data_IF_925378132439
#
_entry.id   IF_925378132439
#
_cell.length_a   1.000
_cell.length_b   1.000
_cell.length_c   1.000
_cell.angle_alpha   90.00
_cell.angle_beta   90.00
_cell.angle_gamma   90.00
#
_symmetry.space_group_name_H-M   'P 1'
#
loop_
_entity.id
_entity.type
_entity.pdbx_description
1 polymer ?
#
# COMPACT_ATOMS: atom_id res chain seq x y z
N UNK A 1 22.71 10.56 -20.43
CA UNK A 1 23.99 10.24 -21.98
C UNK A 1 24.31 8.51 -21.31
N UNK A 2 25.44 8.57 -20.32
CA UNK A 2 26.40 7.87 -19.79
C UNK A 2 25.51 6.44 -19.46
N UNK A 3 24.20 6.25 -18.60
CA UNK A 3 23.74 5.26 -18.53
C UNK A 3 23.01 4.84 -19.59
N UNK A 4 22.49 5.32 -20.34
CA UNK A 4 22.05 4.93 -22.32
C UNK A 4 22.90 4.39 -22.83
N UNK A 5 24.12 4.71 -22.70
CA UNK A 5 25.42 4.08 -23.33
C UNK A 5 26.40 3.06 -22.56
N UNK A 6 26.14 2.41 -21.14
CA UNK A 6 26.14 1.97 -20.20
C UNK A 6 25.33 0.53 -21.13
N UNK A 7 24.43 0.85 -20.85
CA UNK A 7 22.91 -0.44 -21.48
C UNK A 7 23.49 -0.61 -23.03
N UNK A 8 24.25 -0.17 -23.64
CA UNK A 8 24.90 -0.49 -25.45
C UNK A 8 26.09 -1.76 -24.69
N UNK A 9 26.95 -0.99 -23.62
CA UNK A 9 28.05 -1.71 -24.12
C UNK A 9 27.87 -3.01 -23.01
N UNK A 10 27.25 -3.06 -22.23
CA UNK A 10 26.85 -3.74 -21.39
C UNK A 10 25.30 -4.99 -21.89
N UNK A 11 25.54 -5.76 -21.91
CA UNK A 11 24.21 -6.90 -22.24
C UNK A 11 23.78 -7.64 -21.53
N UNK A 12 23.97 -7.34 -20.34
CA UNK A 12 22.93 -7.48 -19.11
C UNK A 12 22.26 -6.22 -18.95
N UNK A 13 22.78 -5.45 -19.17
CA UNK A 13 22.16 -3.78 -19.22
C UNK A 13 21.25 -3.68 -19.73
N UNK A 14 20.75 -4.35 -21.13
CA UNK A 14 20.25 -4.23 -22.77
C UNK A 14 18.97 -3.78 -22.22
N UNK A 15 18.06 -4.38 -21.07
CA UNK A 15 16.76 -4.15 -20.53
C UNK A 15 16.82 -2.80 -20.01
N UNK A 16 17.35 -1.66 -20.13
CA UNK A 16 16.95 -0.61 -19.14
C UNK A 16 16.68 0.43 -20.27
N UNK A 17 15.67 0.65 -20.36
CA UNK A 17 15.42 2.18 -20.79
C UNK A 17 15.07 3.33 -19.68
N UNK A 18 16.32 4.23 -19.79
CA UNK A 18 16.47 4.80 -18.86
C UNK A 18 15.84 6.20 -19.51
N UNK A 19 15.27 7.50 -18.54
CA UNK A 19 15.07 8.82 -19.17
C UNK A 19 15.40 9.46 -17.98
N UNK A 20 15.57 11.35 -17.93
CA UNK A 20 15.71 11.84 -16.89
C UNK A 20 14.63 13.07 -16.82
N UNK A 21 14.93 13.26 -15.70
CA UNK A 21 13.64 14.78 -15.06
C UNK A 21 14.72 15.83 -14.79
N UNK A 22 15.09 16.65 -14.98
CA UNK A 22 15.57 17.57 -14.12
C UNK A 22 14.62 18.96 -13.77
N UNK A 23 14.43 19.44 -12.50
CA UNK A 23 13.72 20.56 -12.07
C UNK A 23 14.72 21.75 -12.71
N UNK A 24 13.84 22.25 -12.97
CA UNK A 24 14.51 24.28 -13.63
C UNK A 24 13.38 24.90 -11.98
N UNK A 25 14.63 24.94 -11.05
CA UNK A 25 13.70 26.25 -10.09
C UNK A 25 12.71 26.94 -10.27
N UNK A 26 11.67 26.58 -10.35
CA UNK A 26 10.43 27.81 -10.13
C UNK A 26 10.93 28.51 -8.95
N UNK A 27 11.50 29.61 -8.89
CA UNK A 27 11.26 30.73 -8.15
C UNK A 27 10.15 31.18 -8.47
N UNK A 28 9.10 31.33 -7.49
CA UNK A 28 8.09 32.04 -7.38
C UNK A 28 7.76 33.30 -7.87
N UNK A 29 8.82 33.95 -8.29
CA UNK A 29 8.97 35.12 -8.95
C UNK A 29 9.17 35.18 -10.36
N UNK A 30 9.50 34.11 -10.95
CA UNK A 30 9.86 34.29 -12.70
C UNK A 30 8.96 34.74 -13.50
N UNK A 31 9.02 35.23 -14.41
CA UNK A 31 7.85 34.94 -15.62
C UNK A 31 8.37 33.67 -15.85
N UNK A 32 7.31 33.44 -16.68
CA UNK A 32 7.01 31.99 -17.17
C UNK A 32 7.59 32.18 -18.92
N UNK A 33 8.84 32.41 -19.02
CA UNK A 33 9.26 32.11 -20.57
C UNK A 33 9.07 30.70 -21.50
N UNK A 34 8.95 31.10 -22.46
CA UNK A 34 8.72 30.40 -23.91
C UNK A 34 9.78 28.43 -23.43
N UNK A 35 10.98 28.72 -22.72
CA UNK A 35 11.69 27.81 -22.47
C UNK A 35 11.14 27.14 -21.53
N UNK A 36 10.93 27.31 -20.12
CA UNK A 36 10.09 26.68 -19.50
C UNK A 36 8.77 25.92 -19.34
N UNK A 37 7.87 26.44 -20.63
CA UNK A 37 6.80 25.82 -20.91
C UNK A 37 7.11 24.57 -22.17
N UNK A 38 8.16 24.72 -22.99
CA UNK A 38 8.54 23.78 -23.71
C UNK A 38 9.40 22.35 -22.49
N UNK A 39 10.14 23.13 -21.75
CA UNK A 39 10.72 22.36 -20.58
C UNK A 39 9.70 21.43 -19.54
N UNK A 40 8.67 21.97 -19.36
CA UNK A 40 7.30 21.08 -18.56
C UNK A 40 7.02 20.08 -19.62
N UNK A 41 6.53 20.57 -20.86
CA UNK A 41 6.30 19.55 -21.64
C UNK A 41 7.15 18.37 -22.22
N UNK A 42 8.24 18.55 -22.19
CA UNK A 42 9.33 17.22 -21.96
C UNK A 42 9.53 17.08 -20.64
N UNK A 43 9.36 17.44 -19.52
CA UNK A 43 8.87 16.28 -18.32
C UNK A 43 7.44 15.78 -18.64
N UNK A 44 6.63 16.47 -18.99
CA UNK A 44 5.43 15.61 -19.05
C UNK A 44 5.60 14.21 -20.07
N UNK A 45 6.15 14.81 -21.25
CA UNK A 45 5.83 13.37 -21.97
C UNK A 45 7.06 12.45 -21.43
N UNK A 46 7.92 12.71 -20.52
CA UNK A 46 8.61 11.58 -20.14
C UNK A 46 8.08 10.64 -18.96
N UNK A 47 7.24 11.67 -17.99
CA UNK A 47 6.53 11.11 -17.13
C UNK A 47 5.13 10.10 -17.68
N UNK A 48 4.82 10.88 -18.83
CA UNK A 48 3.82 10.21 -19.84
C UNK A 48 4.22 8.59 -19.96
N UNK A 49 5.85 8.84 -20.77
CA UNK A 49 6.68 7.10 -21.18
C UNK A 49 6.55 6.36 -20.06
N UNK A 50 6.98 6.86 -19.20
CA UNK A 50 7.10 6.01 -17.58
C UNK A 50 5.42 5.37 -16.51
N UNK A 51 4.90 6.02 -16.97
CA UNK A 51 3.60 5.62 -16.97
C UNK A 51 2.68 4.52 -17.64
N UNK A 52 3.51 4.74 -19.30
CA UNK A 52 3.21 3.76 -20.12
C UNK A 52 4.26 2.54 -20.23
N UNK A 53 5.31 2.42 -18.87
CA UNK A 53 6.05 1.51 -19.59
C UNK A 53 7.00 1.32 -20.50
N UNK A 54 7.44 2.20 -21.11
CA UNK A 54 7.98 2.36 -22.13
C UNK A 54 9.62 2.56 -21.76
N UNK A 55 9.75 3.34 -20.55
CA UNK A 55 10.90 3.79 -20.10
C UNK A 55 10.85 2.91 -18.53
N UNK A 56 11.29 2.52 -17.81
CA UNK A 56 11.43 1.02 -16.70
C UNK A 56 12.41 1.85 -15.59
N UNK A 57 13.69 2.95 -16.08
CA UNK A 57 14.39 3.66 -15.65
C UNK A 57 14.07 5.11 -15.13
N UNK A 58 13.84 5.67 -14.05
CA UNK A 58 13.57 7.25 -14.11
C UNK A 58 14.68 7.55 -13.25
N UNK A 59 15.20 8.97 -13.98
CA UNK A 59 16.19 9.53 -13.24
C UNK A 59 15.84 10.86 -12.90
N UNK A 60 15.76 11.41 -11.38
CA UNK A 60 15.39 12.64 -11.25
C UNK A 60 16.03 13.52 -9.99
N UNK A 61 15.76 14.98 -10.03
CA UNK A 61 16.15 15.48 -9.29
C UNK A 61 15.48 15.81 -8.15
N UNK A 62 16.07 16.69 -6.46
CA UNK A 62 14.77 16.65 -5.53
C UNK A 62 13.41 17.18 -5.88
N UNK A 63 13.64 18.11 -6.95
CA UNK A 63 12.59 19.18 -7.20
C UNK A 63 11.52 18.21 -7.87
N UNK A 64 11.30 16.70 -8.49
CA UNK A 64 10.15 16.07 -8.73
C UNK A 64 9.69 15.36 -7.71
N UNK A 65 10.87 15.06 -6.13
CA UNK A 65 9.85 14.73 -5.19
C UNK A 65 8.08 14.91 -4.41
N UNK A 66 7.99 16.03 -4.83
CA UNK A 66 6.92 16.90 -4.89
C UNK A 66 5.83 17.01 -6.03
N UNK A 67 4.73 16.90 -5.97
CA UNK A 67 3.16 17.50 -6.73
C UNK A 67 3.55 16.78 -7.68
N UNK A 68 5.00 15.26 -7.92
CA UNK A 68 4.69 14.63 -9.39
C UNK A 68 3.88 13.57 -9.59
N UNK A 69 2.81 12.93 -10.39
CA UNK A 69 2.62 11.77 -9.96
C UNK A 69 3.42 10.46 -10.75
N UNK A 70 3.95 10.21 -10.20
CA UNK A 70 4.70 8.74 -10.42
C UNK A 70 3.99 7.21 -10.14
N UNK A 71 4.15 6.80 -10.87
CA UNK A 71 3.79 5.33 -10.21
C UNK A 71 4.56 4.83 -8.96
N UNK A 72 3.47 3.27 -8.70
CA UNK A 72 4.19 2.94 -7.87
C UNK A 72 5.47 1.74 -8.30
N UNK A 73 6.58 2.22 -7.45
CA UNK A 73 7.91 1.23 -8.13
C UNK A 73 8.71 0.15 -7.31
N UNK A 74 9.02 -0.30 -7.69
CA UNK A 74 9.35 -1.16 -7.02
C UNK A 74 11.17 -1.63 -6.42
N UNK A 75 12.01 -0.53 -6.74
CA UNK A 75 13.14 -0.18 -6.42
C UNK A 75 12.90 1.82 -6.57
N UNK A 76 13.49 2.00 -5.67
CA UNK A 76 13.69 3.67 -5.58
C UNK A 76 15.02 3.86 -4.88
N UNK A 77 16.04 4.04 -5.23
CA UNK A 77 17.01 4.82 -5.33
C UNK A 77 17.41 6.16 -4.84
N UNK A 78 17.83 6.45 -3.62
CA UNK A 78 17.91 7.95 -3.26
C UNK A 78 20.00 8.37 -3.23
N UNK A 79 20.58 9.11 -4.29
CA UNK A 79 21.88 9.00 -4.43
C UNK A 79 22.41 9.92 -2.69
N UNK A 80 21.60 11.04 -2.69
CA UNK A 80 21.39 11.97 -1.22
C UNK A 80 20.50 11.60 -0.32
N UNK A 81 21.22 11.59 1.10
CA UNK A 81 20.33 11.52 2.10
C UNK A 81 19.35 12.39 2.62
N UNK A 82 17.99 11.96 2.79
CA UNK A 82 16.68 12.91 2.78
C UNK A 82 17.30 13.86 3.87
N UNK A 83 16.93 15.43 3.59
CA UNK A 83 17.33 16.72 4.78
C UNK A 83 16.19 16.67 5.87
N UNK A 84 14.46 16.54 5.29
CA UNK A 84 13.72 16.56 5.98
C UNK A 84 13.05 14.88 6.14
N UNK A 85 12.25 15.04 6.87
CA UNK A 85 10.95 14.18 7.16
C UNK A 85 10.21 14.26 5.91
N UNK A 86 9.64 15.05 5.37
CA UNK A 86 8.78 15.07 4.38
C UNK A 86 9.64 14.49 2.75
N UNK A 87 10.45 14.97 2.88
CA UNK A 87 11.72 14.09 1.65
C UNK A 87 11.48 12.95 1.62
N UNK A 88 11.77 12.22 2.93
CA UNK A 88 12.05 11.15 3.43
C UNK A 88 10.33 10.52 2.87
N UNK A 89 9.87 10.73 3.50
CA UNK A 89 8.18 10.27 3.60
C UNK A 89 7.91 9.79 2.02
N UNK A 90 8.20 11.11 1.33
CA UNK A 90 7.43 11.53 -0.05
C UNK A 90 8.63 10.18 -1.35
N UNK A 91 9.86 9.99 -1.08
CA UNK A 91 10.67 9.15 -1.64
C UNK A 91 10.45 7.71 -1.33
N UNK A 92 10.46 7.93 0.47
CA UNK A 92 9.82 6.20 0.51
C UNK A 92 8.44 5.61 0.12
N UNK A 93 7.13 6.88 0.06
CA UNK A 93 5.83 6.36 -0.82
C UNK A 93 6.09 6.08 -2.03
N UNK A 94 7.27 6.19 -3.05
CA UNK A 94 7.54 5.46 -4.60
C UNK A 94 7.91 4.44 -4.28
N UNK A 95 8.09 3.77 -3.62
CA UNK A 95 8.40 1.87 -3.30
C UNK A 95 7.19 1.67 -2.47
N UNK A 96 6.46 1.25 -3.02
CA UNK A 96 5.09 0.91 -3.05
C UNK A 96 4.30 -0.21 -3.66
N UNK A 97 5.47 -0.39 -4.11
CA UNK A 97 5.16 -1.50 -5.35
C UNK A 97 4.83 -3.20 -4.35
N UNK A 98 3.88 -3.98 -4.68
CA UNK A 98 4.41 -5.81 -4.15
C UNK A 98 5.91 -5.85 -4.25
N UNK A 99 6.89 -6.34 -2.53
CA UNK A 99 7.93 -6.38 -2.92
C UNK A 99 8.69 -5.12 -3.10
N UNK A 100 8.59 -4.46 -2.79
CA UNK A 100 9.90 -3.21 -3.23
C UNK A 100 10.60 -2.59 -2.36
N UNK A 101 11.73 -2.45 -2.52
CA UNK A 101 13.20 -1.43 -2.23
C UNK A 101 13.39 -0.87 -2.40
N UNK A 102 13.59 0.08 -1.50
CA UNK A 102 14.33 1.45 -0.80
C UNK A 102 15.60 1.54 -0.30
N UNK A 103 16.52 2.20 -0.53
CA UNK A 103 18.18 1.87 -0.99
C UNK A 103 18.60 3.26 -1.09
N UNK A 104 19.49 4.12 0.37
CA UNK A 104 19.62 5.03 0.10
C UNK A 104 21.33 4.85 0.14
N UNK A 105 22.03 5.70 -0.83
CA UNK A 105 23.45 5.70 -0.63
C UNK A 105 23.35 7.07 0.16
N UNK A 106 24.88 7.27 0.91
CA UNK A 106 25.44 7.77 1.49
C UNK A 106 27.07 7.60 1.46
N UNK A 107 27.67 8.41 2.32
CA UNK A 107 28.65 8.58 2.53
C UNK A 107 28.95 7.96 4.15
N UNK A 108 30.48 7.16 4.41
CA UNK A 108 30.28 6.32 5.20
C UNK A 108 30.13 7.51 6.83
N UNK A 109 30.67 8.62 6.63
CA UNK A 109 31.20 9.07 7.77
C UNK A 109 29.48 10.23 7.72
N UNK A 110 28.46 10.64 6.80
CA UNK A 110 27.21 10.77 7.18
C UNK A 110 26.17 9.80 7.81
N UNK A 111 26.52 8.15 7.53
CA UNK A 111 25.41 7.28 7.70
C UNK A 111 25.60 7.76 9.20
N UNK A 112 26.36 7.98 9.90
CA UNK A 112 26.35 8.06 11.50
C UNK A 112 25.50 8.87 12.55
N UNK A 113 25.50 10.18 11.64
CA UNK A 113 24.77 11.27 12.06
C UNK A 113 22.95 11.12 11.39
N UNK A 114 22.98 10.43 10.53
CA UNK A 114 21.54 10.15 9.65
C UNK A 114 20.85 8.67 10.36
N UNK A 115 21.89 7.63 11.27
CA UNK A 115 21.30 6.80 12.07
C UNK A 115 20.43 7.30 12.81
N UNK A 116 20.39 8.63 13.33
CA UNK A 116 19.72 9.27 14.74
C UNK A 116 18.26 10.16 14.22
N UNK A 117 18.52 10.99 13.05
CA UNK A 117 17.56 10.94 12.22
C UNK A 117 16.62 10.53 11.57
N UNK A 118 17.57 9.02 11.24
CA UNK A 118 16.43 7.73 10.40
C UNK A 118 15.35 7.81 11.73
N UNK A 119 15.97 7.04 12.59
CA UNK A 119 15.56 6.87 14.14
C UNK A 119 13.88 7.87 14.41
N UNK A 120 14.29 9.07 14.30
CA UNK A 120 13.44 10.15 14.43
C UNK A 120 12.41 10.35 13.31
N UNK A 121 12.89 9.97 12.22
CA UNK A 121 11.64 10.44 11.26
C UNK A 121 10.85 8.54 11.25
N UNK A 122 11.34 7.33 11.61
CA UNK A 122 10.13 6.27 12.35
C UNK A 122 9.48 6.51 13.25
N UNK A 123 10.11 7.30 14.42
CA UNK A 123 9.24 7.74 15.59
C UNK A 123 8.24 8.95 14.93
N UNK A 124 8.43 9.93 14.10
CA UNK A 124 7.38 10.68 13.73
C UNK A 124 6.52 9.56 12.56
N UNK A 125 6.56 9.19 11.82
CA UNK A 125 5.88 8.30 11.46
C UNK A 125 5.07 7.47 12.20
N UNK A 126 5.35 6.65 13.26
CA UNK A 126 4.72 5.95 13.63
C UNK A 126 3.56 6.96 14.63
N UNK A 127 3.55 8.03 15.03
CA UNK A 127 3.14 9.07 15.78
C UNK A 127 1.56 9.24 15.04
N UNK A 128 2.20 10.20 13.57
CA UNK A 128 1.24 10.14 12.71
C UNK A 128 0.56 9.24 12.09
N UNK A 129 0.87 8.14 12.03
CA UNK A 129 0.05 6.88 11.47
C UNK A 129 -1.12 6.55 12.96
N UNK A 130 -0.48 6.77 13.95
CA UNK A 130 -1.47 6.43 15.35
C UNK A 130 -2.37 7.80 15.70
N UNK A 131 -2.05 8.70 15.18
CA UNK A 131 -2.50 9.99 15.66
C UNK A 131 -3.75 9.88 14.55
N UNK A 132 -3.62 10.36 13.06
CA UNK A 132 -4.37 10.28 12.29
C UNK A 132 -5.42 8.98 11.67
N UNK A 133 -4.74 7.87 12.36
CA UNK A 133 -5.63 6.88 11.94
C UNK A 133 -6.96 7.13 13.33
N UNK A 134 -6.66 7.47 14.24
CA UNK A 134 -7.61 8.36 15.54
C UNK A 134 -8.48 9.03 14.73
N UNK A 135 -8.31 9.84 13.04
CA UNK A 135 -9.01 10.76 13.17
C UNK A 135 -9.66 10.21 11.59
N UNK A 136 -9.18 9.55 11.15
CA UNK A 136 -9.68 8.58 9.48
C UNK A 136 -9.36 7.34 9.62
N UNK A 137 -10.99 6.71 9.60
CA UNK A 137 -11.07 5.28 9.70
C UNK A 137 -10.86 4.65 8.60
N UNK A 138 -9.76 4.69 8.07
CA UNK A 138 -9.61 3.60 6.37
C UNK A 138 -8.31 3.07 6.83
N UNK A 139 -7.85 1.43 6.53
CA UNK A 139 -8.05 1.16 5.73
C UNK A 139 -6.36 0.61 5.36
N UNK A 140 -6.20 -0.39 5.83
CA UNK A 140 -4.54 -1.22 5.22
C UNK A 140 -3.54 -1.08 6.09
N UNK A 141 -2.51 -2.19 6.74
CA UNK A 141 -1.46 -2.49 6.79
C UNK A 141 -0.75 -1.90 8.44
N UNK A 142 -1.96 -2.77 8.84
CA UNK A 142 -0.29 -3.26 9.95
C UNK A 142 -0.62 -5.07 10.21
N UNK A 143 0.76 -5.29 9.46
CA UNK A 143 1.19 -6.70 9.57
C UNK A 143 1.73 -6.84 11.21
N UNK A 144 0.38 -7.04 11.85
CA UNK A 144 1.09 -7.74 13.26
C UNK A 144 1.46 -8.94 13.41
N UNK A 145 2.67 -9.42 13.77
CA UNK A 145 3.16 -10.92 13.78
C UNK A 145 2.09 -11.85 14.09
N UNK A 146 1.91 -13.00 13.04
CA UNK A 146 1.01 -14.54 12.84
C UNK A 146 1.36 -15.19 13.94
N UNK A 147 0.91 -14.40 14.66
CA UNK A 147 0.68 -15.77 16.33
C UNK A 147 -0.60 -16.70 15.45
N UNK A 148 -0.16 -17.78 15.65
CA UNK A 148 -1.27 -19.01 14.78
C UNK A 148 -1.94 -19.50 16.22
N UNK A 149 -3.41 -18.16 15.56
CA UNK A 149 -4.02 -18.32 16.67
C UNK A 149 -5.26 -19.37 15.89
N UNK A 150 -5.09 -20.25 15.12
CA UNK A 150 -5.88 -20.88 14.16
C UNK A 150 -6.49 -21.67 15.45
N UNK A 151 -5.96 -22.41 16.12
CA UNK A 151 -6.62 -23.04 17.50
C UNK A 151 -7.42 -22.26 18.14
N UNK A 152 -7.87 -20.95 18.00
CA UNK A 152 -8.85 -19.92 18.77
C UNK A 152 -10.22 -19.94 18.28
N UNK A 153 -10.39 -20.37 17.57
CA UNK A 153 -11.75 -20.63 16.94
C UNK A 153 -11.97 -21.78 15.62
N UNK A 154 -12.67 -22.22 15.31
CA UNK A 154 -12.78 -23.94 14.40
C UNK A 154 -12.89 -23.26 12.91
N UNK A 155 -12.18 -24.04 12.19
CA UNK A 155 -12.11 -23.58 10.73
C UNK A 155 -13.66 -23.81 10.08
N UNK A 156 -14.00 -23.24 9.27
CA UNK A 156 -14.74 -23.68 8.29
C UNK A 156 -14.54 -24.39 7.33
N UNK A 157 -14.98 -25.86 7.24
CA UNK A 157 -14.09 -26.44 6.65
C UNK A 157 -15.64 -27.27 5.48
N UNK A 158 -15.13 -27.15 4.18
CA UNK A 158 -16.68 -27.19 3.44
C UNK A 158 -16.79 -28.41 3.34
N UNK A 159 -15.82 -29.79 3.50
CA UNK A 159 -15.71 -30.97 3.07
C UNK A 159 -15.13 -32.08 4.33
N UNK A 160 -15.70 -32.79 5.18
CA UNK A 160 -14.69 -33.38 6.46
C UNK A 160 -13.56 -34.03 6.36
N UNK A 161 -13.47 -34.66 4.98
CA UNK A 161 -12.24 -35.93 4.47
C UNK A 161 -11.20 -34.68 3.66
N UNK A 162 -10.99 -33.82 2.67
CA UNK A 162 -9.91 -33.23 2.51
C UNK A 162 -10.44 -31.59 1.65
N UNK A 163 -10.98 -31.02 2.35
CA UNK A 163 -11.93 -29.94 1.25
C UNK A 163 -11.24 -28.75 1.72
N UNK A 164 -11.14 -27.36 1.21
CA UNK A 164 -10.95 -25.96 1.35
C UNK A 164 -11.58 -25.87 2.84
N UNK A 165 -10.64 -25.06 3.61
CA UNK A 165 -10.65 -25.04 4.82
C UNK A 165 -10.34 -23.13 5.15
N UNK A 166 -11.18 -22.55 5.40
CA UNK A 166 -10.88 -21.10 5.94
C UNK A 166 -10.70 -20.83 7.58
N UNK A 167 -9.95 -20.17 7.72
CA UNK A 167 -9.65 -19.87 8.74
C UNK A 167 -9.68 -18.50 9.64
N UNK A 168 -9.68 -18.22 10.65
CA UNK A 168 -9.61 -16.92 11.10
C UNK A 168 -8.60 -16.12 10.60
N UNK A 169 -7.29 -16.46 10.18
CA UNK A 169 -6.05 -15.96 9.94
C UNK A 169 -6.09 -15.40 8.51
N UNK A 170 -7.32 -16.44 7.27
CA UNK A 170 -7.44 -16.35 6.30
C UNK A 170 -8.35 -15.43 5.82
N UNK A 171 -9.67 -15.30 6.07
CA UNK A 171 -10.86 -15.21 6.65
C UNK A 171 -11.11 -13.55 6.21
N UNK A 172 -10.35 -12.61 6.78
CA UNK A 172 -10.79 -10.88 5.93
C UNK A 172 -10.01 -11.12 4.39
N UNK A 173 -8.84 -11.82 4.25
CA UNK A 173 -8.42 -12.00 3.00
C UNK A 173 -9.71 -12.42 2.04
N UNK A 174 -10.60 -13.67 2.42
CA UNK A 174 -11.28 -14.62 1.29
C UNK A 174 -12.49 -13.25 0.84
N UNK A 175 -13.08 -12.49 2.26
CA UNK A 175 -14.07 -11.36 1.99
C UNK A 175 -13.52 -10.06 1.03
N UNK A 176 -12.31 -9.68 1.54
CA UNK A 176 -11.99 -8.53 0.65
C UNK A 176 -11.87 -9.14 -1.07
N UNK A 177 -11.27 -9.98 -1.26
CA UNK A 177 -11.26 -10.57 -2.47
C UNK A 177 -12.65 -10.89 -3.19
N UNK A 178 -13.91 -11.50 -2.69
CA UNK A 178 -15.08 -11.17 -2.79
C UNK A 178 -15.82 -10.08 -3.06
N UNK A 179 -15.61 -8.85 -2.31
CA UNK A 179 -15.95 -7.63 -2.22
C UNK A 179 -15.32 -6.89 -3.40
N UNK A 180 -13.79 -7.43 -4.29
CA UNK A 180 -13.48 -6.38 -5.09
C UNK A 180 -13.61 -7.17 -6.61
N UNK A 181 -14.64 -8.78 -6.35
CA UNK A 181 -15.14 -9.27 -7.19
C UNK A 181 -16.28 -8.74 -7.50
N UNK A 182 -17.09 -7.94 -6.93
CA UNK A 182 -18.51 -7.29 -6.90
C UNK A 182 -18.48 -6.46 -8.41
N UNK A 183 -19.29 -6.20 -8.91
CA UNK A 183 -20.04 -5.60 -10.04
C UNK A 183 -20.09 -4.05 -9.75
N UNK A 184 -18.00 -3.21 -9.92
CA UNK A 184 -18.38 -1.55 -9.89
C UNK A 184 -17.77 -1.27 -10.79
N UNK A 185 -18.44 0.26 -10.50
CA UNK A 185 -16.93 1.39 -11.60
C UNK A 185 -15.99 1.28 -11.24
N UNK A 186 -14.88 2.24 -12.52
CA UNK A 186 -13.65 1.45 -12.47
C UNK A 186 -13.08 2.80 -11.44
N UNK A 187 -13.45 3.81 -10.78
CA UNK A 187 -12.84 4.36 -10.06
C UNK A 187 -13.44 3.96 -8.28
N UNK A 188 -14.77 3.25 -7.86
CA UNK A 188 -14.67 2.66 -6.74
C UNK A 188 -14.31 1.13 -6.51
N UNK A 189 -13.63 1.73 -5.51
CA UNK A 189 -13.45 0.28 -4.37
C UNK A 189 -14.18 -0.12 -3.45
N UNK A 190 -14.88 -1.73 -3.77
CA UNK A 190 -15.62 -2.12 -2.85
C UNK A 190 -14.89 -2.77 -1.58
N UNK A 191 -14.86 -2.40 -0.22
CA UNK A 191 -14.63 -3.08 0.87
C UNK A 191 -15.18 -3.25 1.67
N UNK A 192 -15.22 -4.55 2.83
CA UNK A 192 -16.35 -4.82 3.34
C UNK A 192 -16.15 -3.58 4.73
N UNK A 193 -16.65 -3.05 5.43
CA UNK A 193 -16.84 -2.65 6.26
C UNK A 193 -17.05 -3.27 8.44
N UNK A 194 -16.08 -3.22 9.00
CA UNK A 194 -15.95 -3.68 9.94
C UNK A 194 -16.40 -2.41 11.12
N UNK A 195 -17.30 -3.17 12.06
CA UNK A 195 -17.33 -1.94 13.07
C UNK A 195 -17.51 -2.41 14.72
N UNK A 196 -16.17 -2.67 15.35
CA UNK A 196 -16.36 -3.33 16.55
C UNK A 196 -16.26 -2.22 17.78
N UNK A 197 -17.03 -3.07 18.87
CA UNK A 197 -17.15 -2.29 19.93
C UNK A 197 -17.25 -3.20 21.15
N UNK A 198 -16.73 -2.76 22.48
CA UNK A 198 -16.19 -2.92 23.30
C UNK A 198 -17.16 -3.23 24.54
N UNK A 199 -17.89 -4.42 25.01
CA UNK A 199 -18.56 -4.26 26.10
C UNK A 199 -18.16 -4.33 27.49
N UNK A 200 -19.15 -4.27 28.10
CA UNK A 200 -18.73 -3.99 29.91
C UNK A 200 -17.87 -4.78 30.68
N UNK A 201 -17.93 -5.95 29.91
CA UNK A 201 -16.82 -6.86 30.60
C UNK A 201 -15.83 -7.25 30.05
N UNK A 202 -15.29 -6.25 29.07
CA UNK A 202 -13.79 -5.61 28.80
C UNK A 202 -13.74 -7.10 26.89
N UNK A 203 -14.76 -7.68 26.93
CA UNK A 203 -14.38 -8.58 25.52
C UNK A 203 -15.52 -7.55 24.52
N UNK A 204 -14.76 -7.73 23.20
CA UNK A 204 -15.21 -7.13 21.69
C UNK A 204 -15.77 -7.95 21.00
N UNK A 205 -16.89 -7.45 20.41
CA UNK A 205 -18.05 -7.68 19.50
C UNK A 205 -17.43 -7.22 17.86
N UNK A 206 -17.36 -8.08 16.92
CA UNK A 206 -17.63 -6.81 15.77
C UNK A 206 -18.37 -6.75 14.70
N UNK A 207 -19.50 -5.70 14.21
CA UNK A 207 -20.29 -6.58 13.15
C UNK A 207 -19.96 -5.83 11.76
N UNK A 208 -20.07 -6.65 10.70
CA UNK A 208 -19.44 -6.54 9.48
C UNK A 208 -20.42 -5.98 8.83
N UNK A 209 -20.16 -5.40 7.52
CA UNK A 209 -21.15 -5.14 6.55
C UNK A 209 -20.50 -4.83 5.08
N UNK A 210 -21.36 -6.03 4.31
CA UNK A 210 -20.54 -5.64 3.03
C UNK A 210 -21.22 -4.89 2.22
N UNK A 211 -20.58 -4.52 0.97
CA UNK A 211 -21.18 -3.69 0.43
C UNK A 211 -22.56 -3.81 -0.17
N UNK A 212 -23.28 -2.86 -0.62
CA UNK A 212 -24.42 -2.28 -1.12
C UNK A 212 -24.85 -3.70 -2.35
N UNK A 213 -24.08 -4.05 -3.65
CA UNK A 213 -23.31 -4.82 -4.27
C UNK A 213 -23.77 -6.10 -4.11
N UNK A 214 -22.89 -6.47 -2.88
CA UNK A 214 -23.33 -8.14 -2.28
C UNK A 214 -25.05 -8.36 -2.21
N UNK A 215 -25.43 -9.95 -2.75
CA UNK A 215 -26.50 -9.92 -2.44
C UNK A 215 -26.92 -10.22 -0.82
N UNK A 216 -26.23 -10.56 0.05
CA UNK A 216 -26.15 -10.68 1.17
C UNK A 216 -26.02 -8.79 1.90
N UNK A 217 -27.07 -8.79 2.14
CA UNK A 217 -27.31 -7.43 2.65
C UNK A 217 -27.58 -6.61 4.08
N UNK A 218 -27.52 -7.91 5.24
CA UNK A 218 -27.81 -8.22 6.48
C UNK A 218 -26.29 -7.99 7.18
N UNK A 219 -26.46 -7.56 8.22
CA UNK A 219 -24.90 -7.14 8.70
C UNK A 219 -24.99 -8.35 9.50
N UNK A 220 -23.47 -8.64 9.57
CA UNK A 220 -23.13 -10.04 10.25
C UNK A 220 -22.50 -9.64 11.19
N UNK A 221 -23.16 -9.99 12.58
CA UNK A 221 -22.24 -10.01 14.20
C UNK A 221 -21.85 -11.14 14.63
N UNK A 222 -20.92 -11.29 14.76
CA UNK A 222 -19.73 -12.34 15.31
C UNK A 222 -19.99 -12.15 16.99
N UNK A 223 -19.48 -13.38 17.83
CA UNK A 223 -19.25 -13.54 19.24
C UNK A 223 -18.56 -12.35 19.65
N UNK A 224 -18.74 -12.01 20.96
CA UNK A 224 -17.75 -11.72 21.91
C UNK A 224 -16.47 -12.80 21.69
N UNK A 225 -14.86 -11.37 21.81
CA UNK A 225 -13.85 -12.18 22.07
C UNK A 225 -12.53 -11.25 22.57
N UNK A 226 -11.62 -11.83 22.88
CA UNK A 226 -10.86 -11.47 24.15
C UNK A 226 -10.04 -9.95 23.71
N UNK A 227 -10.07 -10.15 22.41
CA UNK A 227 -9.32 -8.44 21.96
C UNK A 227 -9.89 -8.41 20.67
N UNK A 228 -10.10 -6.85 19.90
CA UNK A 228 -10.27 -6.65 18.74
C UNK A 228 -10.09 -7.10 17.34
N UNK A 229 -9.07 -7.77 17.39
CA UNK A 229 -8.13 -8.53 16.46
C UNK A 229 -8.88 -9.64 15.76
N UNK A 230 -9.19 -10.44 17.25
CA UNK A 230 -9.94 -11.78 17.16
C UNK A 230 -11.33 -11.63 16.65
N UNK A 231 -11.69 -10.04 17.16
CA UNK A 231 -13.46 -10.09 17.00
C UNK A 231 -13.52 -9.78 15.14
N UNK A 232 -12.87 -9.13 14.69
CA UNK A 232 -13.28 -8.93 13.22
C UNK A 232 -12.73 -10.00 12.28
N UNK A 233 -11.71 -11.11 13.20
CA UNK A 233 -11.32 -12.09 12.21
C UNK A 233 -12.56 -13.04 11.99
N UNK A 234 -12.91 -13.20 13.23
CA UNK A 234 -13.62 -13.95 13.66
C UNK A 234 -15.52 -13.82 12.69
N UNK A 235 -15.70 -12.37 13.32
CA UNK A 235 -16.67 -11.77 11.84
C UNK A 235 -16.74 -12.21 10.67
N UNK A 236 -15.41 -12.14 10.48
CA UNK A 236 -15.09 -12.82 9.09
C UNK A 236 -15.38 -13.87 8.19
N UNK A 237 -14.85 -14.42 9.50
CA UNK A 237 -15.00 -16.27 9.16
C UNK A 237 -16.30 -16.80 8.99
N UNK A 238 -17.29 -15.76 9.93
CA UNK A 238 -18.84 -16.47 9.68
C UNK A 238 -19.36 -15.54 8.41
N UNK A 239 -18.60 -14.26 7.88
CA UNK A 239 -19.28 -13.89 6.53
C UNK A 239 -18.90 -15.05 5.82
N UNK A 240 -17.63 -15.39 5.55
CA UNK A 240 -17.30 -16.48 4.98
C UNK A 240 -18.58 -17.15 4.49
N UNK A 241 -18.80 -18.30 5.85
CA UNK A 241 -19.76 -19.45 5.70
C UNK A 241 -20.62 -18.80 5.35
N UNK A 242 -21.17 -17.64 5.69
CA UNK A 242 -22.96 -17.04 4.93
C UNK A 242 -23.00 -17.28 3.33
N UNK A 243 -21.64 -16.27 3.26
CA UNK A 243 -21.21 -15.96 1.30
C UNK A 243 -21.60 -17.79 0.78
N UNK A 244 -20.77 -18.50 1.11
CA UNK A 244 -20.44 -19.67 0.87
C UNK A 244 -22.19 -20.40 0.87
N UNK A 245 -22.78 -20.34 1.78
CA UNK A 245 -24.31 -21.16 2.05
C UNK A 245 -25.22 -20.69 1.35
N UNK A 246 -24.86 -18.94 0.52
CA UNK A 246 -25.98 -18.60 -0.63
C UNK A 246 -25.14 -18.61 -2.25
N UNK A 247 -23.81 -19.37 -1.98
CA UNK A 247 -22.97 -19.93 -3.46
C UNK A 247 -22.16 -18.57 -3.53
N UNK A 248 -22.11 -17.50 -3.52
CA UNK A 248 -21.52 -16.64 -3.82
C UNK A 248 -19.99 -16.39 -3.57
N UNK A 249 -19.44 -17.70 -2.81
CA UNK A 249 -18.03 -18.01 -2.66
C UNK A 249 -17.97 -19.92 -3.61
N UNK A 250 -17.38 -20.28 -3.79
CA UNK A 250 -17.07 -20.87 -4.82
C UNK A 250 -16.33 -22.29 -3.49
N UNK A 251 -16.30 -23.58 -3.88
CA UNK A 251 -15.86 -24.48 -3.55
C UNK A 251 -14.43 -25.07 -3.55
N UNK A 252 -13.42 -23.88 -4.20
CA UNK A 252 -12.24 -23.99 -4.32
C UNK A 252 -11.49 -23.20 -4.14
#
# INVERSE_FOLDING_TARGET
RLIKEAGKQDPELAYISSNFITGHGIGKNQPRNKQMEAEFRKQEEVLRKFRAHETNLLIATSIVEEGVDIPKCNLVVRFDLPTEYRSYVQSKGRARAPISNYVMLADTDKIKSFEEDLKTYKAIEKILRNKCSKSVDTGEADTEPVVDDDDVFPPYVLRPEDGPRVTINTAIGHVNRYCARLPSDPFTHLAPKCRTRELPDGTFYSTLYLPINSPLRASIVGPPMSCIRLAERVVALICCEKLHKIGELDDH
#
